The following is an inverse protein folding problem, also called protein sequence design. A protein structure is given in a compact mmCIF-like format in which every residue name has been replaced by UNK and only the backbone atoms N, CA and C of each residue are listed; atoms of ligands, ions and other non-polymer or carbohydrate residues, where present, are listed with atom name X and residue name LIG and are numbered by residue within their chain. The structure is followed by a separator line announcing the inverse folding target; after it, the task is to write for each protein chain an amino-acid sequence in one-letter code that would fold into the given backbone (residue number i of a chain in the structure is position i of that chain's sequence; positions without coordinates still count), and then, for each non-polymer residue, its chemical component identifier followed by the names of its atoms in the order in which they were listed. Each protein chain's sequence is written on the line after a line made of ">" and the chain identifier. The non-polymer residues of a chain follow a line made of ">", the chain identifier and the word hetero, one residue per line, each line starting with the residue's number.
data_IF_353480607623
#
_entry.id   IF_353480607623
#
_cell.length_a   1.000
_cell.length_b   1.000
_cell.length_c   1.000
_cell.angle_alpha   90.00
_cell.angle_beta   90.00
_cell.angle_gamma   90.00
#
_symmetry.space_group_name_H-M   'P 1'
#
loop_
_entity.id
_entity.type
_entity.pdbx_description
1 polymer ?
#
# COMPACT_ATOMS: atom_id res chain seq x y z
N UNK A 1 6.89 -14.01 -23.54
CA UNK A 1 7.16 -14.27 -21.48
C UNK A 1 6.48 -13.14 -21.48
N UNK A 2 5.99 -13.23 -20.66
CA UNK A 2 5.20 -12.37 -19.82
C UNK A 2 5.87 -12.05 -18.66
N UNK A 3 6.05 -10.30 -18.40
CA UNK A 3 7.11 -9.82 -17.56
C UNK A 3 6.84 -10.27 -16.01
N UNK A 4 6.10 -10.83 -15.70
CA UNK A 4 5.65 -11.47 -14.36
C UNK A 4 6.27 -11.99 -13.44
N UNK A 5 7.41 -12.41 -13.88
CA UNK A 5 8.35 -12.23 -12.66
C UNK A 5 8.38 -11.38 -12.26
N UNK A 6 9.68 -10.46 -13.29
CA UNK A 6 10.12 -9.07 -12.98
C UNK A 6 9.64 -8.28 -12.15
N UNK A 7 7.90 -8.27 -12.28
CA UNK A 7 6.99 -7.20 -11.66
C UNK A 7 7.04 -7.72 -10.26
N UNK A 8 6.97 -9.09 -9.81
CA UNK A 8 6.72 -9.96 -8.74
C UNK A 8 8.07 -9.39 -7.84
N UNK A 9 9.31 -9.18 -8.21
CA UNK A 9 10.40 -9.00 -8.10
C UNK A 9 10.41 -7.34 -7.96
N UNK A 10 9.74 -6.68 -8.50
CA UNK A 10 9.51 -5.23 -8.27
C UNK A 10 8.69 -5.03 -6.70
N UNK A 11 7.59 -5.78 -6.80
CA UNK A 11 6.69 -5.69 -5.58
C UNK A 11 7.05 -5.41 -4.55
N UNK A 12 8.20 -7.21 -4.57
CA UNK A 12 8.50 -7.64 -2.89
C UNK A 12 9.54 -6.90 -2.78
N UNK A 13 10.53 -5.86 -3.50
CA UNK A 13 11.61 -4.94 -3.26
C UNK A 13 10.87 -3.59 -2.73
N UNK A 14 9.62 -2.88 -3.48
CA UNK A 14 8.94 -1.76 -2.84
C UNK A 14 8.32 -1.83 -1.91
N UNK A 15 7.86 -3.25 -1.01
CA UNK A 15 7.56 -3.38 0.17
C UNK A 15 8.89 -3.61 1.22
N UNK A 16 9.69 -3.98 1.04
CA UNK A 16 10.77 -4.21 1.92
C UNK A 16 11.54 -2.55 1.90
N UNK A 17 11.32 -2.09 0.93
CA UNK A 17 12.12 -0.58 0.59
C UNK A 17 11.10 0.37 1.17
N UNK A 18 9.63 0.57 1.30
CA UNK A 18 8.70 1.21 2.10
C UNK A 18 8.54 0.80 3.48
N UNK A 19 8.87 -0.70 4.57
CA UNK A 19 8.82 -0.90 5.39
C UNK A 19 10.44 -0.31 6.16
N UNK A 20 11.43 -0.43 5.24
CA UNK A 20 12.95 0.09 5.50
C UNK A 20 12.79 1.54 5.95
N UNK A 21 12.39 2.48 4.62
CA UNK A 21 13.17 3.82 4.64
C UNK A 21 11.69 4.48 4.88
N UNK A 22 10.16 3.96 5.41
CA UNK A 22 9.22 4.60 5.29
C UNK A 22 8.70 4.94 6.48
N UNK A 23 9.33 4.92 7.40
CA UNK A 23 8.86 4.63 8.91
C UNK A 23 7.57 5.65 9.63
N UNK A 24 7.37 6.57 8.74
CA UNK A 24 6.53 7.78 8.68
C UNK A 24 5.45 7.58 8.31
N UNK A 25 5.26 6.61 7.32
CA UNK A 25 4.42 5.73 6.41
C UNK A 25 3.46 4.94 7.16
N UNK A 26 3.92 4.44 8.30
CA UNK A 26 3.20 3.50 9.26
C UNK A 26 1.80 4.27 9.61
N UNK A 27 0.84 4.25 9.39
CA UNK A 27 -0.56 4.99 9.93
C UNK A 27 -0.57 5.51 11.05
N UNK A 28 0.08 6.08 11.80
CA UNK A 28 0.03 6.29 13.20
C UNK A 28 -1.22 7.35 13.69
N UNK A 29 -1.59 8.42 12.19
CA UNK A 29 -2.47 8.71 11.78
C UNK A 29 -4.18 8.21 12.07
N UNK A 30 -4.15 7.04 11.16
CA UNK A 30 -5.56 6.51 11.17
C UNK A 30 -6.17 5.77 12.37
N UNK A 31 -7.55 6.00 12.65
CA UNK A 31 -7.99 5.60 13.83
C UNK A 31 -8.00 4.77 14.53
N UNK A 32 -8.26 4.18 15.49
CA UNK A 32 -8.00 2.75 15.77
C UNK A 32 -9.15 1.62 15.46
N UNK A 33 -10.36 2.37 14.91
CA UNK A 33 -11.65 2.16 14.45
C UNK A 33 -11.19 1.52 12.60
N UNK A 34 -10.53 2.35 11.85
CA UNK A 34 -10.18 2.10 10.57
C UNK A 34 -8.89 1.74 10.65
N UNK A 35 -7.99 1.20 11.43
CA UNK A 35 -7.01 0.17 11.37
C UNK A 35 -7.49 -1.48 11.14
N UNK A 36 -8.33 -1.49 11.14
CA UNK A 36 -9.34 -2.63 11.01
C UNK A 36 -9.60 -2.67 9.34
N UNK A 37 -9.45 -1.53 8.80
CA UNK A 37 -9.68 -1.66 7.21
C UNK A 37 -8.90 -2.07 6.35
N UNK A 38 -9.53 -3.30 5.34
CA UNK A 38 -8.52 -4.08 4.48
C UNK A 38 -8.89 -3.90 3.06
N UNK A 39 -8.56 -3.55 1.99
CA UNK A 39 -8.71 -3.27 0.72
C UNK A 39 -9.32 -4.89 0.44
N UNK A 40 -10.71 -4.67 -0.27
CA UNK A 40 -11.73 -6.02 -0.82
C UNK A 40 -10.27 -6.71 -1.42
N UNK A 41 -9.40 -6.98 -2.20
CA UNK A 41 -8.87 -7.73 -2.70
C UNK A 41 -7.10 -7.30 -2.71
N UNK A 42 -6.12 -7.95 -2.16
CA UNK A 42 -4.75 -7.59 -1.37
C UNK A 42 -3.91 -9.16 -2.58
N UNK A 43 -3.09 -8.46 -2.95
CA UNK A 43 -2.04 -9.70 -3.73
C UNK A 43 -1.24 -10.26 -2.67
N UNK A 44 -1.55 -11.60 -2.27
CA UNK A 44 -0.14 -12.05 -1.39
C UNK A 44 1.14 -12.29 -2.29
N UNK A 45 1.86 -11.78 -2.03
CA UNK A 45 3.21 -11.94 -2.42
C UNK A 45 4.02 -13.10 -1.92
N UNK A 46 3.78 -13.72 -1.05
CA UNK A 46 4.07 -14.82 -0.15
C UNK A 46 5.76 -14.51 0.20
N UNK A 47 6.08 -15.31 1.38
CA UNK A 47 7.83 -15.56 1.11
C UNK A 47 8.72 -16.07 0.04
N UNK A 48 9.30 -15.55 -0.06
CA UNK A 48 10.68 -16.22 -1.68
C UNK A 48 10.48 -17.70 -1.93
N UNK A 49 10.64 -18.25 -1.08
CA UNK A 49 10.41 -19.80 -1.33
C UNK A 49 8.66 -20.61 -1.00
N UNK A 50 7.73 -20.15 -0.68
CA UNK A 50 6.41 -20.18 -0.95
C UNK A 50 5.65 -20.83 -2.06
N UNK A 51 5.77 -20.13 -3.23
CA UNK A 51 4.85 -20.91 -4.17
C UNK A 51 4.50 -18.93 -5.05
N UNK A 52 3.55 -19.69 -6.18
CA UNK A 52 2.98 -18.53 -6.62
C UNK A 52 2.05 -17.34 -5.51
N UNK A 53 2.26 -16.52 -6.19
CA UNK A 53 1.88 -15.26 -5.93
C UNK A 53 -0.20 -15.33 -6.17
N UNK A 54 -0.81 -14.77 -5.40
CA UNK A 54 -2.09 -15.05 -5.30
C UNK A 54 -3.10 -14.04 -4.63
N UNK A 55 -4.22 -13.78 -5.49
CA UNK A 55 -5.38 -12.91 -5.56
C UNK A 55 -5.93 -13.62 -4.01
N UNK A 56 -5.92 -12.91 -3.04
CA UNK A 56 -6.77 -12.97 -1.75
C UNK A 56 -7.27 -11.69 -1.41
N UNK A 57 -9.00 -12.53 -1.44
CA UNK A 57 -9.49 -11.84 -0.77
C UNK A 57 -10.02 -11.23 0.84
N UNK A 58 -10.09 -10.17 1.27
CA UNK A 58 -9.84 -9.65 2.74
C UNK A 58 -10.68 -10.53 3.70
N UNK A 59 -12.23 -11.30 3.32
CA UNK A 59 -12.46 -11.77 3.99
C UNK A 59 -12.37 -13.57 4.30
N UNK A 60 -10.96 -13.47 3.35
CA UNK A 60 -10.55 -15.05 3.85
C UNK A 60 -9.15 -14.55 4.55
N UNK A 61 -8.78 -13.94 5.07
CA UNK A 61 -7.50 -13.20 5.76
C UNK A 61 -7.95 -13.84 6.84
N UNK A 62 -7.66 -14.81 7.79
CA UNK A 62 -7.66 -14.76 8.98
C UNK A 62 -6.71 -14.80 9.98
N UNK A 63 -6.17 -13.55 10.83
CA UNK A 63 -5.64 -13.13 11.78
C UNK A 63 -5.52 -13.56 12.61
N UNK A 64 -5.05 -13.94 13.79
CA UNK A 64 -4.92 -13.79 15.56
C UNK A 64 -4.58 -12.65 15.79
N UNK A 65 -4.43 -11.75 15.74
CA UNK A 65 -4.26 -10.79 15.94
C UNK A 65 -4.30 -9.27 15.98
N UNK A 66 -6.41 -9.71 15.44
CA UNK A 66 -6.87 -8.41 14.93
C UNK A 66 -6.72 -7.54 13.87
N UNK A 67 -5.06 -7.48 13.65
CA UNK A 67 -4.46 -6.84 12.81
C UNK A 67 -3.47 -7.58 11.43
N UNK A 68 -4.35 -6.82 10.35
CA UNK A 68 -3.36 -7.58 9.65
C UNK A 68 -2.55 -6.66 8.65
N UNK A 69 -1.23 -6.69 8.60
CA UNK A 69 -0.18 -5.51 7.83
C UNK A 69 -0.72 -5.81 6.30
N UNK A 70 -0.57 -4.95 5.79
CA UNK A 70 -0.30 -4.52 4.56
C UNK A 70 0.25 -3.67 3.82
N UNK A 71 0.32 -3.49 2.40
CA UNK A 71 1.29 -2.32 2.17
C UNK A 71 0.63 -1.73 0.53
N UNK A 72 0.08 -0.91 0.51
CA UNK A 72 -0.35 0.01 -0.65
C UNK A 72 0.19 0.59 -1.38
N UNK A 73 0.65 0.01 -2.82
CA UNK A 73 1.30 0.60 -4.06
C UNK A 73 0.20 1.08 -4.46
N UNK A 74 0.80 2.50 -4.76
CA UNK A 74 -0.05 3.69 -5.65
C UNK A 74 0.66 4.03 -6.68
N UNK A 75 0.60 3.58 -7.96
CA UNK A 75 1.33 4.43 -8.85
C UNK A 75 0.87 5.67 -9.67
N UNK A 76 1.51 6.86 -9.74
CA UNK A 76 0.43 7.74 -10.28
C UNK A 76 0.86 7.60 -11.95
N UNK A 77 0.25 7.37 -12.65
CA UNK A 77 -0.07 7.60 -14.53
C UNK A 77 0.39 9.44 -14.63
N UNK A 78 1.36 9.21 -14.94
CA UNK A 78 1.82 10.91 -15.53
C UNK A 78 2.76 11.72 -15.03
N UNK A 79 3.03 12.69 -15.03
CA UNK A 79 3.90 13.63 -14.34
C UNK A 79 3.09 14.17 -13.13
N UNK A 80 3.87 14.09 -11.84
CA UNK A 80 3.78 14.37 -10.29
C UNK A 80 3.68 16.25 -10.81
N UNK A 81 2.64 16.87 -10.69
CA UNK A 81 2.27 18.38 -9.96
C UNK A 81 2.90 18.55 -8.58
N UNK A 82 3.82 19.34 -8.65
CA UNK A 82 3.92 19.70 -7.11
C UNK A 82 3.16 20.54 -7.08
N UNK A 83 2.36 20.51 -6.64
CA UNK A 83 1.13 21.53 -5.60
C UNK A 83 1.97 21.22 -3.93
N UNK A 84 2.28 22.62 -3.63
CA UNK A 84 2.88 23.27 -2.52
C UNK A 84 1.51 23.65 -1.65
N UNK A 85 1.30 23.58 -0.65
CA UNK A 85 0.26 24.17 0.55
C UNK A 85 1.00 25.21 0.65
N UNK A 86 0.10 26.34 0.37
CA UNK A 86 0.72 27.86 0.80
C UNK A 86 -0.12 28.61 1.03
N UNK A 87 -0.31 29.89 1.78
CA UNK A 87 -1.45 30.38 2.55
C UNK A 87 -2.17 30.61 1.10
N UNK A 88 -1.73 30.91 -0.05
CA UNK A 88 -2.15 31.56 -1.17
C UNK A 88 -3.25 30.85 -2.02
N UNK A 89 -3.35 29.48 -1.59
CA UNK A 89 -3.76 28.47 -2.19
C UNK A 89 -4.76 27.19 -1.15
N UNK A 90 -4.79 27.80 0.62
CA UNK A 90 -5.17 27.03 0.93
C UNK A 90 -6.76 27.00 0.68
N UNK A 91 -7.63 28.08 0.84
CA UNK A 91 -8.72 28.15 0.56
C UNK A 91 -9.45 27.53 -0.83
N UNK A 92 -8.57 27.10 -1.68
CA UNK A 92 -8.72 26.31 -3.09
C UNK A 92 -8.93 25.20 -3.19
N UNK A 93 -8.36 24.75 -1.90
CA UNK A 93 -8.21 23.08 -1.51
C UNK A 93 -9.02 22.75 -0.68
N UNK A 94 -9.38 23.25 0.16
CA UNK A 94 -10.84 23.29 0.94
C UNK A 94 -12.31 22.79 -0.09
N UNK A 95 -12.07 23.38 -1.38
CA UNK A 95 -13.28 22.69 -1.79
C UNK A 95 -13.30 22.21 -2.50
N UNK A 96 -12.40 20.99 -2.85
CA UNK A 96 -12.43 19.51 -3.39
C UNK A 96 -12.90 18.34 -2.59
#
# INVERSE_FOLDING_TARGET
>A
MTGSETSFFWAQEMVEKCEREHHNCRNHFIRSDSQRYLPKRLIDVGARDKGAMQLVLSDQIRSDNDVVEYAALSHSWGTTVKSELRNDNEETMKTI
#
